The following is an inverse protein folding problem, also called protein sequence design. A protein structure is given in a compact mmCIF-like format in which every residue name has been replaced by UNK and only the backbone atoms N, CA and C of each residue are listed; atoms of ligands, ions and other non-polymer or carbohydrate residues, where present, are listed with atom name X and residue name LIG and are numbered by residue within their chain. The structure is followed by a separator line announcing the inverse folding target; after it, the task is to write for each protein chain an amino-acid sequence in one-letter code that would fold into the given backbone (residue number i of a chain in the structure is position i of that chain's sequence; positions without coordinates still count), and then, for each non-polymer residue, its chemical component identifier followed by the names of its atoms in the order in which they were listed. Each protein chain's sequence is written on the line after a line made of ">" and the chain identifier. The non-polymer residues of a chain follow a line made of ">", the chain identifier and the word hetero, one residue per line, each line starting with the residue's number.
data_IF_477875819303
#
_entry.id   IF_477875819303
#
_cell.length_a   1.000
_cell.length_b   1.000
_cell.length_c   1.000
_cell.angle_alpha   90.00
_cell.angle_beta   90.00
_cell.angle_gamma   90.00
#
_symmetry.space_group_name_H-M   'P 1'
#
loop_
_entity.id
_entity.type
_entity.pdbx_description
1 polymer ?
#
# COMPACT_ATOMS: atom_id res chain seq x y z
N UNK A 1 -26.12 -0.04 -31.14
CA UNK A 1 -26.38 0.32 -29.81
C UNK A 1 -25.11 -0.16 -28.99
N UNK A 2 -24.00 0.76 -28.88
CA UNK A 2 -22.86 0.86 -28.71
C UNK A 2 -22.87 0.56 -26.80
N UNK A 3 -22.33 -0.39 -26.42
CA UNK A 3 -22.43 -0.87 -24.77
C UNK A 3 -20.59 -0.09 -25.21
N UNK A 4 -20.30 0.65 -24.75
CA UNK A 4 -19.43 1.55 -24.59
C UNK A 4 -19.01 0.97 -22.84
N UNK A 5 -18.62 0.07 -22.67
CA UNK A 5 -18.49 -0.65 -21.63
C UNK A 5 -17.41 -0.12 -20.46
N UNK A 6 -17.84 1.01 -19.47
CA UNK A 6 -16.08 1.79 -19.03
C UNK A 6 -15.27 1.03 -18.49
N UNK A 7 -14.13 1.27 -18.81
CA UNK A 7 -12.70 0.02 -18.88
C UNK A 7 -12.20 0.87 -17.24
N UNK A 8 -12.79 1.39 -16.64
CA UNK A 8 -12.55 1.79 -15.23
C UNK A 8 -12.63 0.76 -14.43
N UNK A 9 -11.81 0.23 -13.62
CA UNK A 9 -12.03 -1.14 -12.88
C UNK A 9 -13.03 0.10 -11.37
N UNK A 10 -13.47 -1.19 -10.77
CA UNK A 10 -14.12 -0.80 -9.22
C UNK A 10 -12.87 -0.22 -8.66
N UNK A 11 -11.68 -0.50 -8.71
CA UNK A 11 -10.32 -0.07 -7.80
C UNK A 11 -10.80 1.66 -7.85
N UNK A 12 -10.78 2.01 -9.11
CA UNK A 12 -10.19 3.59 -9.23
C UNK A 12 -11.39 3.95 -9.34
N UNK A 13 -12.72 3.47 -9.28
CA UNK A 13 -14.23 4.13 -9.02
C UNK A 13 -14.13 4.05 -7.56
N UNK A 14 -13.79 3.30 -6.66
CA UNK A 14 -13.85 3.40 -5.17
C UNK A 14 -12.65 4.37 -4.79
N UNK A 15 -11.73 4.63 -5.59
CA UNK A 15 -10.61 5.82 -5.27
C UNK A 15 -11.02 7.01 -5.42
N UNK A 16 -12.00 7.24 -6.60
CA UNK A 16 -12.88 8.62 -7.20
C UNK A 16 -13.80 9.30 -6.59
N UNK A 17 -14.17 8.27 -5.80
CA UNK A 17 -15.78 8.17 -4.86
C UNK A 17 -15.11 9.18 -3.10
N UNK A 18 -15.83 9.05 -2.98
CA UNK A 18 -16.19 9.32 -1.35
C UNK A 18 -15.42 8.11 -0.27
N UNK A 19 -14.06 7.83 -0.79
CA UNK A 19 -13.01 6.92 -0.06
C UNK A 19 -13.27 6.90 1.60
N UNK A 20 -13.96 6.16 2.17
CA UNK A 20 -13.91 5.55 3.57
C UNK A 20 -12.69 5.26 4.50
N UNK A 21 -11.75 5.14 3.82
CA UNK A 21 -10.28 4.70 4.21
C UNK A 21 -9.67 5.63 5.13
N UNK A 22 -9.69 5.32 6.36
CA UNK A 22 -8.75 6.33 7.60
C UNK A 22 -7.76 7.25 7.03
N UNK A 23 -6.92 5.99 5.91
CA UNK A 23 -5.61 6.91 6.10
C UNK A 23 -5.59 7.66 4.93
N UNK A 24 -6.98 8.37 3.96
CA UNK A 24 -6.71 9.49 3.49
C UNK A 24 -7.19 10.51 4.09
N UNK A 25 -7.45 10.53 5.22
CA UNK A 25 -7.18 11.63 6.19
C UNK A 25 -5.85 12.00 6.49
N UNK A 26 -5.13 11.18 5.86
CA UNK A 26 -3.87 11.89 6.48
C UNK A 26 -2.54 12.02 5.06
N UNK A 27 -2.83 11.30 3.70
CA UNK A 27 -2.93 11.98 2.64
C UNK A 27 -4.01 11.34 2.01
N UNK A 28 -4.31 12.23 0.72
CA UNK A 28 -5.45 12.05 -0.38
C UNK A 28 -4.79 11.65 -1.29
N UNK A 29 -5.77 11.32 -2.47
CA UNK A 29 -5.22 11.18 -4.21
C UNK A 29 -4.93 12.14 -4.26
N UNK A 30 -5.89 13.37 -4.01
CA UNK A 30 -5.49 14.73 -4.52
C UNK A 30 -3.84 15.81 -3.93
N UNK A 31 -3.18 14.56 -2.95
CA UNK A 31 -2.13 15.41 -2.58
C UNK A 31 -2.61 16.27 -1.45
N UNK A 32 -3.56 16.18 -0.68
CA UNK A 32 -4.31 17.09 0.37
C UNK A 32 -3.93 15.90 1.41
N UNK A 33 -4.33 16.26 2.68
CA UNK A 33 -4.78 15.31 3.80
C UNK A 33 -3.89 16.00 5.34
N UNK A 34 -3.84 15.61 6.55
CA UNK A 34 -3.37 16.58 7.73
C UNK A 34 -1.90 16.28 7.64
N UNK A 35 -1.27 15.17 7.60
CA UNK A 35 0.15 15.16 7.03
C UNK A 35 1.20 16.12 5.96
N UNK A 36 0.25 16.35 4.81
CA UNK A 36 0.53 17.22 3.70
C UNK A 36 0.47 18.74 4.28
N UNK A 37 -0.71 19.48 5.49
CA UNK A 37 -0.86 20.71 6.02
C UNK A 37 0.48 20.73 6.75
N UNK A 38 0.58 20.09 7.76
CA UNK A 38 1.61 20.22 8.66
C UNK A 38 2.93 19.80 7.80
N UNK A 39 2.76 19.32 6.62
CA UNK A 39 4.07 19.80 5.98
C UNK A 39 4.66 20.78 5.08
N UNK A 40 3.51 21.74 5.05
CA UNK A 40 3.67 22.65 4.46
C UNK A 40 4.37 23.75 5.63
N UNK A 41 2.89 23.75 6.70
CA UNK A 41 3.09 24.51 8.01
C UNK A 41 5.03 24.21 7.92
N UNK A 42 5.47 23.04 8.32
CA UNK A 42 7.39 22.70 8.91
C UNK A 42 7.76 23.35 7.85
N UNK A 43 7.70 23.12 6.67
CA UNK A 43 8.68 23.96 5.28
C UNK A 43 8.80 25.50 5.84
N UNK A 44 7.74 26.01 5.68
CA UNK A 44 7.29 27.69 6.14
C UNK A 44 8.33 27.86 6.74
N UNK A 45 7.96 27.32 8.16
CA UNK A 45 8.71 27.55 9.60
C UNK A 45 9.51 27.22 9.76
N UNK A 46 10.21 26.42 8.87
CA UNK A 46 11.38 25.44 9.43
C UNK A 46 11.40 24.18 10.84
N UNK A 47 10.17 24.06 11.21
CA UNK A 47 9.64 23.39 12.70
C UNK A 47 9.36 22.26 12.12
N UNK A 48 10.32 21.15 12.36
CA UNK A 48 9.25 19.33 12.01
C UNK A 48 8.76 18.87 13.16
N UNK A 49 8.78 19.04 14.26
CA UNK A 49 8.78 18.72 15.36
C UNK A 49 7.31 18.21 15.56
N UNK A 50 6.36 19.15 15.05
CA UNK A 50 4.96 18.49 15.13
C UNK A 50 4.75 17.59 14.17
N UNK A 51 5.10 17.75 13.22
CA UNK A 51 4.92 16.57 11.99
C UNK A 51 5.86 14.90 12.46
N UNK A 52 6.87 15.11 12.76
CA UNK A 52 7.85 13.95 13.44
C UNK A 52 6.64 12.92 14.43
N UNK A 53 6.37 14.07 15.13
CA UNK A 53 5.15 13.56 16.17
C UNK A 53 4.10 12.79 15.86
N UNK A 54 3.25 13.63 14.66
CA UNK A 54 1.97 12.83 14.14
C UNK A 54 2.33 11.69 13.42
N UNK A 55 3.62 11.98 12.65
CA UNK A 55 3.90 10.39 11.66
C UNK A 55 4.35 9.59 12.79
N UNK A 56 4.88 9.48 13.88
CA UNK A 56 4.62 8.21 15.17
C UNK A 56 3.49 8.37 15.35
N UNK A 57 2.82 8.78 15.93
CA UNK A 57 1.33 8.69 16.27
C UNK A 57 -0.10 8.42 15.42
N UNK A 58 0.09 8.88 14.55
CA UNK A 58 -1.14 8.75 13.48
C UNK A 58 -0.60 7.82 12.36
N UNK A 59 0.11 7.40 12.24
CA UNK A 59 0.64 6.44 11.12
C UNK A 59 1.15 5.23 11.44
N UNK A 60 1.88 5.11 12.71
CA UNK A 60 1.69 3.70 13.45
C UNK A 60 0.98 2.73 13.46
N UNK A 61 -0.46 3.43 13.88
CA UNK A 61 -1.49 1.92 13.73
C UNK A 61 -1.78 1.10 12.43
N UNK A 62 -1.28 2.04 11.32
CA UNK A 62 -1.20 1.48 10.03
C UNK A 62 -0.38 0.29 9.51
N UNK A 63 0.83 0.21 10.26
CA UNK A 63 1.86 -0.25 10.19
C UNK A 63 1.79 -1.88 11.19
N UNK A 64 2.62 -3.04 10.17
CA UNK A 64 2.76 -4.04 11.31
C UNK A 64 4.06 -4.11 12.22
N UNK A 65 3.69 -4.52 13.21
CA UNK A 65 4.74 -4.65 14.34
C UNK A 65 5.39 -2.95 14.33
N UNK A 66 4.35 -2.09 14.68
CA UNK A 66 5.06 -0.88 14.56
C UNK A 66 6.00 -0.16 13.87
N UNK A 67 6.14 -0.34 12.52
CA UNK A 67 6.89 -0.41 11.21
C UNK A 67 8.16 -0.95 11.27
N UNK A 68 8.34 -2.64 11.67
CA UNK A 68 8.64 -3.44 11.64
C UNK A 68 8.98 -4.31 10.51
N UNK A 69 7.51 -4.03 9.53
CA UNK A 69 7.00 -4.81 9.11
C UNK A 69 6.84 -6.34 9.62
N UNK A 70 6.33 -7.28 8.22
CA UNK A 70 6.07 -8.55 8.27
C UNK A 70 6.21 -9.39 7.28
N UNK A 71 6.44 -10.54 7.40
CA UNK A 71 6.81 -11.59 6.14
C UNK A 71 5.78 -12.36 5.70
N UNK A 72 5.42 -12.11 4.55
CA UNK A 72 4.01 -12.74 3.95
C UNK A 72 4.19 -13.31 2.93
N UNK A 73 3.92 -14.52 2.88
CA UNK A 73 3.98 -15.74 1.76
C UNK A 73 3.46 -15.09 0.66
N UNK A 74 4.08 -14.99 -0.52
CA UNK A 74 3.61 -14.62 -1.84
C UNK A 74 2.56 -15.07 -2.39
N UNK A 75 2.16 -16.03 -2.47
CA UNK A 75 1.10 -17.02 -2.60
C UNK A 75 -0.08 -16.90 -2.17
N UNK A 76 -0.14 -16.35 -0.61
CA UNK A 76 -1.43 -15.52 -0.01
C UNK A 76 -1.39 -14.40 -0.74
N UNK A 77 -0.31 -13.34 -1.08
CA UNK A 77 -1.06 -12.41 -1.91
C UNK A 77 -1.20 -12.60 -2.62
N UNK A 78 -1.26 -13.56 -3.92
CA UNK A 78 -1.62 -13.46 -4.90
C UNK A 78 -3.42 -14.18 -4.98
N UNK A 79 -3.39 -15.56 -4.38
CA UNK A 79 -4.67 -15.08 -3.55
C UNK A 79 -5.80 -14.22 -3.41
N UNK A 80 -4.88 -13.55 -2.30
CA UNK A 80 -5.78 -12.17 -1.67
C UNK A 80 -6.12 -11.03 -2.92
N UNK A 81 -5.58 -10.76 -4.37
CA UNK A 81 -5.50 -10.29 -5.23
C UNK A 81 -6.42 -10.75 -6.23
N UNK A 82 -6.39 -12.35 -6.15
CA UNK A 82 -6.87 -12.99 -7.50
C UNK A 82 -8.86 -13.40 -6.68
N UNK A 83 -8.69 -13.39 -5.49
CA UNK A 83 -10.51 -13.31 -5.05
C UNK A 83 -11.43 -12.25 -5.49
N UNK A 84 -10.84 -11.02 -5.78
CA UNK A 84 -11.43 -9.81 -6.44
C UNK A 84 -11.95 -10.20 -8.01
N UNK A 85 -11.19 -11.50 -8.58
CA UNK A 85 -12.16 -11.30 -9.62
C UNK A 85 -13.19 -12.28 -10.06
N UNK A 86 -14.05 -12.65 -11.29
CA UNK A 86 -15.02 -12.95 -11.27
C UNK A 86 -14.96 -14.95 -10.74
N UNK A 87 -16.20 -15.38 -10.73
CA UNK A 87 -15.58 -16.91 -9.94
C UNK A 87 -15.31 -17.09 -10.68
N UNK A 88 -15.35 -17.40 -12.06
CA UNK A 88 -14.59 -18.20 -12.98
C UNK A 88 -12.64 -18.34 -13.21
N UNK A 89 -12.76 -17.00 -12.85
CA UNK A 89 -10.96 -16.79 -12.91
C UNK A 89 -10.54 -16.55 -11.39
N UNK A 90 -11.14 -17.45 -10.45
CA UNK A 90 -10.85 -17.68 -9.46
C UNK A 90 -9.68 -19.03 -9.58
N UNK A 91 -8.66 -18.49 -9.11
CA UNK A 91 -7.72 -20.18 -8.97
C UNK A 91 -8.47 -20.92 -7.89
N UNK A 92 -7.74 -22.55 -7.95
CA UNK A 92 -8.04 -23.72 -7.90
C UNK A 92 -8.66 -23.09 -6.08
N UNK A 93 -7.69 -22.82 -4.89
CA UNK A 93 -7.81 -22.90 -3.67
C UNK A 93 -9.04 -22.06 -3.35
N UNK A 94 -9.56 -20.74 -3.90
CA UNK A 94 -10.39 -20.14 -3.86
C UNK A 94 -11.60 -20.29 -4.52
N UNK A 95 -11.50 -21.28 -5.77
CA UNK A 95 -12.92 -21.70 -6.01
C UNK A 95 -13.37 -22.46 -5.54
N UNK A 96 -13.04 -24.02 -4.78
CA UNK A 96 -13.16 -24.71 -4.02
C UNK A 96 -13.92 -23.87 -2.68
N UNK A 97 -13.57 -22.91 -1.96
CA UNK A 97 -14.77 -21.91 -0.92
C UNK A 97 -16.22 -21.66 -1.14
N UNK A 98 -16.92 -21.71 -0.61
CA UNK A 98 -18.38 -21.65 -0.68
C UNK A 98 -19.02 -19.93 -0.68
N UNK A 99 -18.00 -19.17 0.17
CA UNK A 99 -17.73 -17.84 0.02
C UNK A 99 -16.09 -17.35 0.59
N UNK A 100 -15.45 -16.98 -0.73
CA UNK A 100 -14.04 -16.83 -0.58
C UNK A 100 -13.64 -15.31 0.23
N UNK A 101 -15.04 -14.46 0.14
CA UNK A 101 -14.96 -12.98 0.41
C UNK A 101 -14.84 -13.33 2.59
N UNK A 102 -15.22 -14.50 2.98
CA UNK A 102 -15.85 -14.56 4.32
C UNK A 102 -14.49 -15.71 4.81
N UNK A 103 -14.16 -16.49 3.89
CA UNK A 103 -13.59 -17.82 4.47
C UNK A 103 -11.79 -17.59 4.24
N UNK A 104 -11.70 -16.06 3.23
CA UNK A 104 -10.06 -16.07 3.33
C UNK A 104 -9.47 -15.21 4.23
N UNK A 105 -9.37 -15.05 5.29
CA UNK A 105 -9.12 -13.98 6.18
C UNK A 105 -7.57 -13.31 6.21
N UNK A 106 -7.01 -12.46 6.03
CA UNK A 106 -5.81 -12.00 6.10
C UNK A 106 -4.95 -12.46 7.56
N UNK A 107 -5.87 -12.27 8.39
CA UNK A 107 -5.18 -11.84 10.31
C UNK A 107 -5.28 -13.52 10.42
N UNK A 108 -6.59 -14.20 9.94
CA UNK A 108 -6.63 -15.39 11.08
C UNK A 108 -6.22 -16.24 10.61
N UNK A 109 -5.68 -17.21 9.63
CA UNK A 109 -5.00 -17.84 8.76
C UNK A 109 -3.54 -17.81 8.68
N UNK A 110 -2.91 -16.60 8.12
CA UNK A 110 -1.48 -16.46 7.58
C UNK A 110 -0.50 -16.87 8.71
N UNK A 111 0.72 -17.46 8.02
CA UNK A 111 1.83 -17.75 9.57
C UNK A 111 2.65 -16.73 9.79
N UNK A 112 2.99 -16.69 10.97
CA UNK A 112 3.96 -15.84 11.08
C UNK A 112 5.35 -16.45 10.58
N UNK A 113 5.75 -16.09 9.66
CA UNK A 113 7.01 -16.13 9.31
C UNK A 113 8.15 -15.80 10.06
N UNK A 114 9.24 -16.62 10.54
CA UNK A 114 10.37 -15.64 11.20
C UNK A 114 11.61 -15.51 10.36
N UNK A 115 12.60 -14.94 10.66
CA UNK A 115 13.87 -14.19 9.88
C UNK A 115 14.27 -15.58 9.33
N UNK A 116 14.27 -16.85 10.13
CA UNK A 116 14.70 -18.31 9.77
C UNK A 116 14.21 -18.57 8.29
N UNK A 117 12.53 -18.97 8.56
CA UNK A 117 12.21 -19.28 7.54
C UNK A 117 12.36 -18.50 6.16
N UNK A 118 12.37 -17.08 6.45
CA UNK A 118 12.47 -15.94 5.11
C UNK A 118 14.11 -16.44 4.65
N UNK A 119 14.84 -16.20 5.21
CA UNK A 119 16.53 -16.39 4.81
C UNK A 119 16.47 -18.00 4.27
N UNK A 120 16.13 -18.83 4.69
CA UNK A 120 15.57 -20.29 3.95
C UNK A 120 14.70 -20.18 2.50
N UNK A 121 13.67 -19.37 2.13
CA UNK A 121 13.32 -18.86 0.81
C UNK A 121 13.01 -17.72 0.78
N UNK A 122 13.92 -16.66 0.23
CA UNK A 122 13.39 -15.15 -0.35
C UNK A 122 12.62 -15.06 -0.34
N UNK A 123 12.43 -16.18 -1.71
CA UNK A 123 11.78 -15.61 -3.42
C UNK A 123 10.20 -16.12 -2.86
N UNK A 124 9.95 -16.79 -2.12
CA UNK A 124 8.68 -17.45 -1.43
C UNK A 124 7.50 -16.36 -0.71
N UNK A 125 8.65 -14.63 -0.11
CA UNK A 125 8.10 -14.21 1.06
C UNK A 125 8.14 -12.55 0.28
N UNK A 126 7.13 -11.93 0.70
CA UNK A 126 7.12 -10.27 0.50
C UNK A 126 7.34 -10.06 2.19
N UNK A 127 8.75 -9.23 2.23
CA UNK A 127 8.11 -8.05 3.87
C UNK A 127 7.29 -6.92 3.09
N UNK A 128 6.26 -7.01 4.31
CA UNK A 128 5.59 -5.75 3.83
C UNK A 128 5.37 -4.88 4.91
N UNK A 129 5.44 -3.62 5.24
CA UNK A 129 5.32 -2.55 6.51
C UNK A 129 3.66 -1.87 6.72
N UNK A 130 3.32 -1.32 5.79
CA UNK A 130 1.51 -1.43 6.06
C UNK A 130 0.70 -2.48 5.77
N UNK A 131 0.05 -2.41 6.64
CA UNK A 131 -1.26 -3.35 6.84
C UNK A 131 -2.03 -3.69 5.99
N UNK A 132 -2.22 -4.72 5.72
CA UNK A 132 -2.92 -5.23 4.36
C UNK A 132 -4.49 -4.65 4.44
N UNK A 133 -4.84 -4.93 5.91
CA UNK A 133 -6.55 -4.53 5.81
C UNK A 133 -6.80 -2.88 6.16
N UNK A 134 -5.54 -2.06 6.38
CA UNK A 134 -5.59 -0.33 6.59
C UNK A 134 -5.36 0.18 5.08
N UNK A 135 -4.96 -0.49 3.73
CA UNK A 135 -4.85 -0.41 2.61
C UNK A 135 -5.98 0.62 1.94
N UNK A 136 -5.73 1.43 1.12
CA UNK A 136 -6.26 2.37 0.15
C UNK A 136 -7.29 1.57 -0.69
N UNK A 137 -8.11 1.85 -1.32
CA UNK A 137 -9.38 1.52 -2.09
C UNK A 137 -8.63 0.75 -3.65
N UNK A 138 -7.15 0.65 -3.83
CA UNK A 138 -6.21 0.14 -5.09
C UNK A 138 -5.23 -0.59 -4.07
N UNK A 139 -5.36 -0.51 -3.01
CA UNK A 139 -4.21 -1.30 -2.31
C UNK A 139 -3.31 -0.54 -2.17
N UNK A 140 -2.87 0.63 -2.03
CA UNK A 140 -2.27 1.70 -2.06
C UNK A 140 -1.73 1.99 -0.12
N UNK A 141 -0.82 2.63 -0.40
CA UNK A 141 -0.40 3.48 1.04
C UNK A 141 0.13 4.46 1.00
N UNK A 142 -0.13 5.46 1.98
CA UNK A 142 0.28 6.91 2.06
C UNK A 142 1.60 7.01 1.36
N UNK A 143 2.49 6.38 1.12
CA UNK A 143 4.01 6.54 0.86
C UNK A 143 3.38 6.54 -0.53
N UNK A 144 2.89 5.31 -1.62
CA UNK A 144 2.18 5.30 -2.62
C UNK A 144 1.88 6.66 -3.12
N UNK A 145 0.46 7.20 -2.41
CA UNK A 145 0.22 8.56 -2.53
C UNK A 145 1.01 9.73 -2.91
N UNK A 146 2.09 9.63 -1.79
CA UNK A 146 3.02 11.00 -1.54
C UNK A 146 3.92 10.98 -3.17
N UNK A 147 4.50 9.79 -3.84
CA UNK A 147 4.95 9.79 -4.70
C UNK A 147 4.21 9.59 -6.09
N UNK A 148 2.67 9.84 -6.06
CA UNK A 148 2.30 9.19 -7.31
C UNK A 148 1.51 10.79 -7.62
N UNK A 149 1.52 11.96 -6.83
CA UNK A 149 1.30 13.77 -6.90
C UNK A 149 3.00 14.53 -7.17
N UNK A 150 3.48 13.54 -7.67
CA UNK A 150 5.39 14.58 -7.84
C UNK A 150 5.60 15.59 -7.44
N UNK A 151 5.04 15.88 -6.28
CA UNK A 151 5.32 17.63 -5.73
C UNK A 151 6.58 17.74 -4.82
N UNK A 152 7.12 18.72 -4.74
CA UNK A 152 8.49 18.84 -3.89
C UNK A 152 7.60 18.70 -2.31
N UNK A 153 6.55 19.14 -1.93
CA UNK A 153 6.23 19.06 -0.55
C UNK A 153 5.48 17.51 -0.02
N UNK A 154 5.47 16.85 -1.16
CA UNK A 154 4.75 15.56 -0.94
C UNK A 154 6.18 14.27 -0.95
N UNK A 155 7.37 14.79 -1.98
CA UNK A 155 8.47 14.27 -1.74
C UNK A 155 9.37 14.41 -0.96
N UNK A 156 9.03 15.28 -0.14
CA UNK A 156 9.79 15.59 0.95
C UNK A 156 8.82 14.70 2.08
N UNK A 157 7.42 14.80 2.32
CA UNK A 157 6.70 14.08 3.44
C UNK A 157 7.38 12.57 3.38
N UNK A 158 7.41 12.02 2.05
CA UNK A 158 7.68 10.39 1.95
C UNK A 158 9.34 10.80 2.19
N UNK A 159 10.22 11.17 2.23
CA UNK A 159 11.42 11.07 2.84
C UNK A 159 11.19 10.76 4.10
N UNK A 160 10.21 11.71 4.91
CA UNK A 160 10.49 11.66 6.04
C UNK A 160 9.48 10.27 6.61
N UNK A 161 8.38 9.90 6.15
CA UNK A 161 7.64 8.78 6.18
C UNK A 161 9.09 7.97 6.08
N UNK A 162 9.69 7.46 5.00
CA UNK A 162 11.29 6.36 5.04
C UNK A 162 11.81 6.60 6.43
N UNK A 163 12.61 8.23 6.69
CA UNK A 163 13.03 7.99 7.78
C UNK A 163 12.64 7.28 8.87
N UNK A 164 11.41 7.55 9.14
CA UNK A 164 10.47 6.87 11.15
C UNK A 164 10.88 5.13 10.37
N UNK A 165 9.62 4.53 9.11
CA UNK A 165 9.58 3.70 8.67
C UNK A 165 9.95 3.07 7.40
N UNK A 166 11.98 2.92 7.30
CA UNK A 166 12.23 2.59 6.23
C UNK A 166 11.50 1.49 5.04
N UNK A 167 11.14 0.57 5.55
CA UNK A 167 10.38 -0.97 5.81
C UNK A 167 8.80 -0.32 4.49
N UNK A 168 8.64 0.86 4.94
CA UNK A 168 7.30 1.20 3.52
C UNK A 168 8.24 1.30 2.17
N UNK A 169 9.34 1.15 1.90
CA UNK A 169 9.81 1.13 0.55
C UNK A 169 9.26 -0.24 -0.14
N UNK A 170 9.49 -1.74 1.01
CA UNK A 170 8.93 -2.88 0.49
C UNK A 170 7.72 -2.79 0.25
N UNK A 171 6.80 -2.21 0.29
CA UNK A 171 5.37 -2.18 0.24
C UNK A 171 4.95 -2.17 -1.41
N UNK A 172 3.87 -2.83 -1.49
CA UNK A 172 3.44 -2.49 -3.36
C UNK A 172 1.97 -2.42 -3.00
N UNK A 173 1.53 -1.73 -4.30
CA UNK A 173 0.20 -1.54 -4.55
C UNK A 173 0.00 -3.29 -4.89
N UNK A 174 -1.79 -3.24 -4.19
CA UNK A 174 -2.25 -4.43 -4.23
C UNK A 174 -3.35 -4.76 -5.32
N UNK A 175 -3.64 -3.95 -5.88
CA UNK A 175 -4.60 -3.38 -7.22
C UNK A 175 -4.06 -4.05 -8.71
N UNK A 176 -5.20 -4.50 -9.24
CA UNK A 176 -4.29 -4.85 -10.70
C UNK A 176 -4.65 -3.30 -11.31
N UNK A 177 -4.79 -2.59 -10.75
CA UNK A 177 -4.39 -1.26 -11.87
C UNK A 177 -3.20 -0.80 -11.73
N UNK A 178 -2.64 -1.05 -10.99
CA UNK A 178 -0.71 -0.68 -10.11
C UNK A 178 -0.09 -1.43 -10.07
N UNK A 179 -0.36 -2.78 -9.88
CA UNK A 179 0.46 -4.03 -9.60
C UNK A 179 1.54 -3.69 -10.95
N UNK A 180 2.67 -3.61 -10.39
CA UNK A 180 4.35 -3.65 -11.52
C UNK A 180 4.68 -2.25 -11.45
N UNK A 181 3.79 -1.14 -11.25
CA UNK A 181 4.24 0.17 -12.19
C UNK A 181 5.36 0.49 -11.06
N UNK A 182 5.89 -0.02 -9.34
CA UNK A 182 6.55 0.68 -8.49
C UNK A 182 8.18 -0.05 -9.03
N UNK A 183 8.15 -1.20 -9.33
CA UNK A 183 9.17 -2.08 -10.30
C UNK A 183 9.86 -1.17 -11.40
N UNK A 184 8.85 -0.23 -12.11
CA UNK A 184 9.74 -0.14 -13.30
C UNK A 184 9.83 1.07 -13.07
N UNK A 185 9.30 1.92 -11.97
CA UNK A 185 9.49 3.20 -12.11
C UNK A 185 11.11 3.49 -11.07
N UNK A 186 11.43 2.56 -10.54
CA UNK A 186 12.28 2.10 -9.41
C UNK A 186 13.68 1.57 -10.52
N UNK A 187 13.37 0.92 -11.74
CA UNK A 187 14.44 -0.01 -12.64
C UNK A 187 14.66 1.52 -13.38
N UNK A 188 13.35 2.43 -13.84
CA UNK A 188 13.94 3.31 -15.21
C UNK A 188 14.69 4.72 -14.13
N UNK A 189 14.52 4.92 -12.91
CA UNK A 189 15.58 5.38 -11.91
C UNK A 189 16.88 5.28 -11.52
N UNK A 190 17.22 3.86 -11.75
CA UNK A 190 18.54 3.29 -11.87
C UNK A 190 19.17 2.67 -12.69
N UNK A 191 18.72 3.45 -14.06
CA UNK A 191 19.63 3.59 -15.45
C UNK A 191 19.51 5.26 -15.63
N UNK A 192 18.94 6.21 -14.85
CA UNK A 192 20.00 7.30 -14.90
C UNK A 192 20.71 7.52 -14.29
N UNK A 193 21.61 7.00 -13.88
CA UNK A 193 22.49 7.11 -12.89
C UNK A 193 23.83 5.90 -13.07
N UNK A 194 24.12 5.83 -14.30
CA UNK A 194 25.38 5.81 -15.06
C UNK A 194 25.61 6.13 -16.40
#
# INVERSE_FOLDING_TARGET
>A
MGNTESNVTSGVKKQAGTSQQKMYKLVDIKGGGLLVDMMKRALQNKQYAEIDHAIKTKVEPFLYNKGKGRYIPISHLVLLRNKERSRHKLLPPLRGMENPDEEFDVEKDWPLVTQEEYDANPSGYRELCWDLKERGAVGETILHLCLLNASSLLANLAKRLLRFYPKLINDVYMGDEYYGKLNNTINENRQLKL
#
